data_IF_591765708583
#
_entry.id   IF_591765708583
#
_cell.length_a   1.000
_cell.length_b   1.000
_cell.length_c   1.000
_cell.angle_alpha   90.00
_cell.angle_beta   90.00
_cell.angle_gamma   90.00
#
_symmetry.space_group_name_H-M   'P 1'
#
loop_
_entity.id
_entity.type
_entity.pdbx_description
1 polymer ?
#
# COMPACT_ATOMS: atom_id res chain seq x y z
N UNK A 1 0.65 33.75 29.12
CA UNK A 1 -0.04 33.31 27.95
C UNK A 1 0.13 32.02 26.92
N UNK A 2 1.78 31.72 27.04
CA UNK A 2 1.92 30.73 26.35
C UNK A 2 1.31 29.15 27.34
N UNK A 3 0.81 29.42 28.36
CA UNK A 3 0.07 28.00 28.91
C UNK A 3 -1.45 27.72 28.47
N UNK A 4 -1.63 28.83 27.88
CA UNK A 4 -3.53 28.51 27.30
C UNK A 4 -2.86 28.10 25.77
N UNK A 5 -1.85 29.14 24.50
CA UNK A 5 -1.50 27.95 23.83
C UNK A 5 -1.29 27.08 23.56
N UNK A 6 -0.85 26.08 24.60
CA UNK A 6 -0.26 24.85 24.76
C UNK A 6 -1.76 23.88 24.96
N UNK A 7 -2.89 24.51 25.67
CA UNK A 7 -4.03 24.08 26.17
C UNK A 7 -5.00 23.68 24.58
N UNK A 8 -4.45 23.73 23.53
CA UNK A 8 -5.41 24.15 22.25
C UNK A 8 -4.85 23.84 21.21
N UNK A 9 -3.12 23.47 21.12
CA UNK A 9 -2.22 22.19 20.79
C UNK A 9 -2.95 20.84 19.95
N UNK A 10 -3.59 20.67 21.38
CA UNK A 10 -4.14 19.17 20.87
C UNK A 10 -5.31 19.49 19.60
N UNK A 11 -5.88 20.46 19.37
CA UNK A 11 -7.24 20.61 18.50
C UNK A 11 -7.03 21.97 17.07
N UNK A 12 -5.19 22.02 17.10
CA UNK A 12 -4.61 22.66 15.81
C UNK A 12 -4.20 21.31 15.03
N UNK A 13 -4.80 21.97 13.79
CA UNK A 13 -4.31 20.86 12.25
C UNK A 13 -2.92 20.34 12.40
N UNK A 14 -2.52 19.54 12.09
CA UNK A 14 -1.40 18.53 12.25
C UNK A 14 0.00 19.22 11.63
N UNK A 15 -0.63 20.28 10.11
CA UNK A 15 0.61 21.08 9.78
C UNK A 15 1.26 22.14 10.41
N UNK A 16 0.21 22.55 11.72
CA UNK A 16 0.69 23.97 12.23
C UNK A 16 1.50 23.11 13.14
N UNK A 17 1.27 22.27 14.00
CA UNK A 17 1.97 21.58 15.11
C UNK A 17 3.24 20.85 14.80
N UNK A 18 3.68 20.23 13.56
CA UNK A 18 4.47 19.82 12.85
C UNK A 18 6.06 20.25 13.59
N UNK A 19 5.89 21.25 12.88
CA UNK A 19 7.62 22.10 13.36
C UNK A 19 7.94 22.10 14.24
N UNK A 20 7.00 22.09 15.40
CA UNK A 20 7.19 22.37 16.97
C UNK A 20 7.43 20.55 17.46
N UNK A 21 6.82 19.67 17.04
CA UNK A 21 7.05 18.97 17.36
C UNK A 21 8.77 17.82 16.70
N UNK A 22 8.78 18.22 15.15
CA UNK A 22 10.08 18.06 14.87
C UNK A 22 11.65 18.86 15.48
N UNK A 23 11.44 19.24 16.18
CA UNK A 23 12.40 19.84 17.19
C UNK A 23 12.77 19.37 18.21
N UNK A 24 11.84 18.70 19.08
CA UNK A 24 11.77 17.65 20.37
C UNK A 24 12.06 16.12 19.74
N UNK A 25 11.81 15.72 18.49
CA UNK A 25 12.21 14.77 17.98
C UNK A 25 13.88 14.49 17.56
N UNK A 26 14.48 15.79 17.12
CA UNK A 26 15.79 15.98 17.16
C UNK A 26 17.02 15.22 18.05
N UNK A 27 15.52 15.71 19.65
CA UNK A 27 17.05 15.01 20.78
C UNK A 27 17.15 13.64 20.87
N UNK A 28 18.42 13.64 20.54
CA UNK A 28 19.34 11.90 20.24
C UNK A 28 18.76 11.26 21.71
N UNK A 29 18.15 12.12 22.61
CA UNK A 29 18.54 11.19 24.58
C UNK A 29 17.55 9.65 24.40
N UNK A 30 17.60 9.08 25.14
CA UNK A 30 17.73 7.60 25.03
C UNK A 30 16.45 7.72 26.18
N UNK A 31 16.41 8.40 26.93
CA UNK A 31 14.91 8.70 28.28
C UNK A 31 14.54 9.58 27.44
N UNK A 32 13.43 9.45 27.16
CA UNK A 32 12.53 11.12 26.71
C UNK A 32 12.20 11.87 28.14
N UNK A 33 11.92 12.77 28.76
CA UNK A 33 11.68 13.29 29.34
C UNK A 33 9.76 13.53 29.36
N UNK A 34 9.68 13.37 30.69
CA UNK A 34 8.07 13.92 30.60
C UNK A 34 7.40 14.74 30.03
N UNK A 35 7.19 15.84 30.03
CA UNK A 35 7.73 17.02 28.78
C UNK A 35 7.57 16.47 27.50
N UNK A 36 8.47 15.61 26.66
CA UNK A 36 8.68 15.02 25.73
C UNK A 36 7.67 14.26 25.14
N UNK A 37 6.97 13.18 26.25
CA UNK A 37 6.14 12.20 26.13
C UNK A 37 5.03 13.10 26.03
N UNK A 38 4.36 14.10 27.02
CA UNK A 38 3.09 14.43 26.86
C UNK A 38 3.14 15.39 25.28
N UNK A 39 4.59 15.75 24.84
CA UNK A 39 4.09 16.52 23.51
C UNK A 39 3.77 15.35 21.94
N UNK A 40 4.81 13.93 22.48
CA UNK A 40 4.35 13.15 21.65
C UNK A 40 3.30 12.27 21.65
N UNK A 41 2.40 12.58 22.83
CA UNK A 41 0.97 11.94 23.17
C UNK A 41 -0.16 12.73 22.74
N UNK A 42 -0.05 14.06 22.60
CA UNK A 42 -0.60 15.39 22.09
C UNK A 42 -0.21 15.00 20.37
N UNK A 43 0.59 15.27 19.70
CA UNK A 43 1.11 14.67 18.61
C UNK A 43 0.04 13.37 17.95
N UNK A 44 0.45 12.26 18.91
CA UNK A 44 -0.46 11.09 18.44
C UNK A 44 -2.27 11.53 18.68
N UNK A 45 -2.65 12.06 19.36
CA UNK A 45 -4.22 12.28 19.68
C UNK A 45 -4.48 13.50 18.68
N UNK A 46 -3.17 14.62 18.11
CA UNK A 46 -3.76 15.29 16.66
C UNK A 46 -3.78 14.32 15.37
N UNK A 47 -3.09 13.04 15.45
CA UNK A 47 -2.85 12.55 13.93
C UNK A 47 -4.57 12.01 14.03
N UNK A 48 -4.19 11.62 15.38
CA UNK A 48 -5.68 10.77 15.55
C UNK A 48 -6.93 11.74 15.39
N UNK A 49 -7.23 12.22 15.79
CA UNK A 49 -8.14 13.20 15.65
C UNK A 49 -7.92 13.65 14.21
N UNK A 50 -7.00 14.40 13.57
CA UNK A 50 -7.09 14.35 11.86
C UNK A 50 -7.46 13.08 11.32
N UNK A 51 -7.12 12.07 11.60
CA UNK A 51 -7.50 10.75 10.64
C UNK A 51 -8.71 10.74 11.13
N UNK A 52 -9.86 10.66 11.97
CA UNK A 52 -10.95 10.61 12.16
C UNK A 52 -11.76 11.68 11.65
N UNK A 53 -11.51 13.04 11.64
CA UNK A 53 -11.97 14.17 11.16
C UNK A 53 -12.02 14.26 9.31
N UNK A 54 -10.36 13.93 8.86
CA UNK A 54 -10.03 13.36 7.70
C UNK A 54 -11.23 12.01 6.89
N UNK A 55 -11.11 11.33 7.83
CA UNK A 55 -12.46 9.88 7.36
C UNK A 55 -13.54 10.50 7.79
N UNK A 56 -14.62 11.04 8.37
CA UNK A 56 -16.01 11.93 7.69
C UNK A 56 -15.95 13.16 6.96
N UNK A 57 -15.34 13.91 6.50
CA UNK A 57 -14.83 14.99 5.90
C UNK A 57 -14.55 14.85 4.71
N UNK A 58 -13.67 13.69 4.39
CA UNK A 58 -13.41 13.21 2.50
C UNK A 58 -14.02 11.93 2.25
N UNK A 59 -13.98 10.98 3.09
CA UNK A 59 -14.43 9.67 2.65
C UNK A 59 -16.14 9.94 2.21
N UNK A 60 -17.32 10.48 3.10
CA UNK A 60 -18.36 10.35 2.72
C UNK A 60 -18.52 11.73 1.47
N UNK A 61 -17.89 12.53 1.80
CA UNK A 61 -18.39 13.23 0.04
C UNK A 61 -17.59 12.49 -0.92
N UNK A 62 -16.58 11.61 -0.74
CA UNK A 62 -15.76 10.95 -1.89
C UNK A 62 -16.98 9.67 -2.45
N UNK A 63 -17.27 9.27 -1.17
CA UNK A 63 -18.24 8.15 -1.53
C UNK A 63 -19.54 9.06 -1.99
N UNK A 64 -19.87 9.34 -1.78
CA UNK A 64 -21.49 10.44 -2.21
C UNK A 64 -21.11 10.65 -4.25
N UNK A 65 -19.63 11.64 -4.57
CA UNK A 65 -19.60 11.62 -5.36
C UNK A 65 -19.25 10.46 -6.09
N UNK A 66 -18.89 9.51 -6.00
CA UNK A 66 -18.43 8.24 -6.44
C UNK A 66 -19.97 7.64 -6.91
N UNK A 67 -21.15 7.79 -6.04
CA UNK A 67 -23.03 7.60 -6.54
C UNK A 67 -22.53 8.33 -8.11
N UNK A 68 -22.11 9.29 -8.50
CA UNK A 68 -22.85 10.02 -10.10
C UNK A 68 -21.16 10.15 -10.64
N UNK A 69 -20.27 9.19 -10.51
CA UNK A 69 -19.05 9.22 -11.49
C UNK A 69 -19.58 8.17 -12.55
N UNK A 70 -19.23 8.89 -13.84
CA UNK A 70 -19.72 7.54 -15.18
C UNK A 70 -18.65 6.69 -14.89
N UNK A 71 -17.22 6.04 -14.12
CA UNK A 71 -16.49 5.46 -14.24
C UNK A 71 -16.32 5.24 -12.77
N UNK A 72 -17.06 4.59 -11.94
CA UNK A 72 -16.97 4.79 -9.98
C UNK A 72 -15.26 4.07 -9.90
N UNK A 73 -14.89 3.14 -10.77
CA UNK A 73 -13.45 2.37 -9.96
C UNK A 73 -12.80 3.67 -10.21
N UNK A 74 -12.42 3.73 -11.92
CA UNK A 74 -11.61 4.73 -12.42
C UNK A 74 -11.46 6.29 -11.30
N UNK A 75 -12.51 6.72 -10.68
CA UNK A 75 -12.44 7.84 -9.73
C UNK A 75 -11.83 7.39 -8.50
N UNK A 76 -12.87 6.08 -7.65
CA UNK A 76 -11.95 5.86 -6.47
C UNK A 76 -10.44 5.52 -6.73
N UNK A 77 -10.15 5.09 -7.98
CA UNK A 77 -8.71 4.75 -8.05
C UNK A 77 -7.38 6.25 -7.92
N UNK A 78 -8.39 7.15 -8.56
CA UNK A 78 -7.42 8.69 -8.50
C UNK A 78 -8.20 8.98 -7.06
N UNK A 79 -9.36 9.04 -6.51
CA UNK A 79 -9.60 9.64 -5.37
C UNK A 79 -8.22 9.18 -4.64
N UNK A 80 -8.15 7.65 -3.98
CA UNK A 80 -7.57 6.87 -3.24
C UNK A 80 -5.94 7.25 -3.87
N UNK A 81 -5.39 7.50 -4.74
CA UNK A 81 -4.20 7.63 -5.34
C UNK A 81 -3.58 8.92 -5.12
N UNK A 82 -4.77 9.95 -4.82
CA UNK A 82 -4.29 11.47 -4.54
C UNK A 82 -4.40 11.62 -2.82
N UNK A 83 -5.36 10.77 -2.01
CA UNK A 83 -5.19 10.98 -0.77
C UNK A 83 -3.64 10.35 0.10
N UNK A 84 -3.49 8.77 -0.52
CA UNK A 84 -2.52 8.57 0.06
C UNK A 84 -0.95 9.14 -0.50
N UNK A 85 -1.25 10.18 -1.67
CA UNK A 85 0.27 11.16 -1.56
C UNK A 85 -0.20 12.30 -0.94
N UNK A 86 -1.28 12.71 -0.69
CA UNK A 86 -1.48 13.75 0.86
C UNK A 86 -0.99 13.31 1.56
N UNK A 87 -1.05 11.70 2.10
CA UNK A 87 -0.49 11.32 2.98
C UNK A 87 0.33 11.33 3.35
N UNK A 88 1.37 10.20 2.44
CA UNK A 88 2.36 10.13 2.59
C UNK A 88 3.32 11.56 2.53
N UNK A 89 3.65 12.64 1.90
CA UNK A 89 3.44 13.80 1.98
C UNK A 89 3.24 14.66 3.59
N UNK A 90 2.29 14.81 4.39
CA UNK A 90 1.90 14.85 5.51
C UNK A 90 2.38 14.20 6.34
N UNK A 91 3.01 12.85 6.33
CA UNK A 91 3.88 12.49 7.00
C UNK A 91 5.38 12.17 6.91
N UNK A 92 5.54 13.64 5.65
CA UNK A 92 6.99 13.38 5.64
C UNK A 92 7.61 12.21 4.85
N UNK A 93 7.21 10.95 4.23
CA UNK A 93 7.42 10.64 3.49
C UNK A 93 8.10 11.01 2.13
N UNK A 94 9.04 10.78 1.63
CA UNK A 94 9.56 10.84 0.50
C UNK A 94 9.54 9.67 -0.26
N UNK A 95 8.52 9.75 -1.36
CA UNK A 95 8.88 8.22 -2.61
C UNK A 95 9.20 8.51 -3.52
N UNK A 96 10.28 7.40 -3.95
CA UNK A 96 10.98 7.86 -5.73
C UNK A 96 10.61 6.44 -6.10
N UNK A 97 10.58 6.69 -7.23
CA UNK A 97 10.29 5.20 -8.48
C UNK A 97 11.35 5.31 -9.65
N UNK A 98 12.01 3.90 -9.82
CA UNK A 98 12.93 3.79 -10.46
C UNK A 98 12.21 2.61 -11.79
N UNK A 99 12.91 2.34 -12.64
CA UNK A 99 12.32 1.32 -13.50
C UNK A 99 10.80 1.36 -14.35
N UNK A 100 10.58 2.72 -14.36
CA UNK A 100 9.36 2.42 -14.89
C UNK A 100 9.45 2.05 -16.03
N UNK A 101 10.32 2.44 -17.15
CA UNK A 101 11.23 1.68 -18.56
C UNK A 101 10.63 0.21 -18.54
N UNK A 102 10.23 -0.58 -17.21
CA UNK A 102 10.32 -1.79 -17.38
C UNK A 102 8.31 -2.20 -17.24
N UNK A 103 7.91 -1.27 -17.34
CA UNK A 103 6.08 -1.03 -17.55
C UNK A 103 5.64 -1.81 -18.81
N UNK A 104 5.46 -3.05 -19.18
CA UNK A 104 4.53 -3.63 -20.19
C UNK A 104 3.53 -2.83 -20.99
N UNK A 105 4.07 -2.32 -22.14
CA UNK A 105 2.43 -1.09 -22.85
C UNK A 105 1.22 -2.03 -22.67
N UNK A 106 0.90 -3.05 -22.10
CA UNK A 106 -0.35 -3.62 -21.77
C UNK A 106 -0.72 -4.19 -20.63
N UNK A 107 -1.53 -4.51 -20.28
CA UNK A 107 -1.93 -5.30 -18.32
C UNK A 107 -0.99 -6.43 -18.21
N UNK A 108 -0.72 -5.80 -16.92
CA UNK A 108 0.28 -7.33 -15.97
C UNK A 108 -0.03 -7.20 -14.93
N UNK A 109 0.73 -7.93 -14.39
CA UNK A 109 0.60 -8.70 -12.76
C UNK A 109 1.67 -8.17 -12.17
N UNK A 110 1.81 -7.11 -10.99
CA UNK A 110 2.40 -6.44 -10.23
C UNK A 110 2.98 -6.92 -9.15
N UNK A 111 3.79 -7.95 -8.80
CA UNK A 111 4.23 -8.51 -7.68
C UNK A 111 5.07 -7.54 -6.44
N UNK A 112 4.07 -7.07 -5.46
CA UNK A 112 5.05 -6.51 -4.80
C UNK A 112 5.54 -6.93 -3.29
N UNK A 113 7.01 -7.03 -2.88
CA UNK A 113 6.90 -7.43 -1.44
C UNK A 113 6.87 -6.33 -0.63
N UNK A 114 5.76 -6.37 0.50
CA UNK A 114 4.96 -5.25 1.40
C UNK A 114 5.22 -6.04 2.72
N UNK A 115 5.88 -4.78 3.42
CA UNK A 115 6.74 -5.05 4.66
C UNK A 115 5.51 -3.91 5.59
N UNK A 116 4.57 -2.72 5.50
CA UNK A 116 4.05 -1.99 5.86
C UNK A 116 3.02 -1.11 4.97
N UNK A 117 2.03 -1.07 5.82
CA UNK A 117 0.95 -0.31 5.36
C UNK A 117 1.29 0.85 4.50
N UNK A 118 2.25 1.86 4.59
CA UNK A 118 3.15 2.38 3.70
C UNK A 118 3.77 2.94 2.32
N UNK A 119 3.63 0.86 2.42
CA UNK A 119 4.17 0.26 0.84
C UNK A 119 2.90 0.37 0.11
N UNK A 120 2.01 0.09 0.54
CA UNK A 120 0.73 -0.63 -0.39
C UNK A 120 0.51 1.12 -0.77
N UNK A 121 0.28 1.98 0.40
CA UNK A 121 0.10 3.77 0.43
C UNK A 121 0.91 4.21 -1.08
N UNK A 122 2.69 3.85 -1.11
CA UNK A 122 3.23 4.29 -2.32
C UNK A 122 2.85 4.14 -3.54
N UNK A 123 2.80 2.87 -3.47
CA UNK A 123 2.33 1.72 -4.78
C UNK A 123 1.13 2.54 -5.42
N UNK A 124 0.12 2.57 -4.60
CA UNK A 124 -1.37 3.76 -5.20
C UNK A 124 -1.07 5.09 -5.30
N UNK A 125 -0.14 5.53 -4.71
CA UNK A 125 0.17 7.14 -4.71
C UNK A 125 0.96 7.24 -6.72
N UNK A 126 1.88 5.99 -6.40
CA UNK A 126 3.05 6.65 -7.66
C UNK A 126 3.28 5.79 -8.73
N UNK A 127 2.63 4.81 -8.95
CA UNK A 127 2.34 3.87 -10.02
C UNK A 127 1.53 4.74 -11.08
N UNK A 128 2.05 4.70 -12.40
CA UNK A 128 1.83 5.54 -13.17
C UNK A 128 0.36 5.41 -13.56
N UNK A 129 -0.26 4.02 -13.29
CA UNK A 129 -1.34 3.73 -14.41
C UNK A 129 -2.26 3.32 -13.62
N UNK A 130 -3.51 2.70 -13.62
CA UNK A 130 -4.82 2.47 -12.74
C UNK A 130 -4.33 0.90 -12.61
N UNK A 131 -4.87 0.07 -11.58
CA UNK A 131 -4.62 -0.90 -11.13
C UNK A 131 -5.66 -1.73 -9.97
N UNK A 132 -5.38 -3.07 -9.66
CA UNK A 132 -6.61 -3.39 -8.47
C UNK A 132 -5.68 -4.05 -8.18
N UNK A 133 -5.70 -4.05 -6.50
CA UNK A 133 -5.18 -4.87 -5.72
C UNK A 133 -5.99 -6.08 -5.57
N UNK A 134 -5.21 -6.69 -5.14
CA UNK A 134 -5.09 -8.11 -4.90
C UNK A 134 -5.06 -8.72 -3.08
N UNK A 135 -6.06 -9.12 -2.25
CA UNK A 135 -5.92 -8.99 -0.89
C UNK A 135 -6.44 -10.46 -0.71
N UNK A 136 -5.89 -10.74 0.55
CA UNK A 136 -6.17 -12.44 0.89
C UNK A 136 -7.65 -12.23 1.20
N UNK A 137 -8.16 -13.18 0.53
CA UNK A 137 -9.95 -13.32 0.73
C UNK A 137 -10.65 -13.25 2.20
N UNK A 138 -9.62 -13.76 3.42
CA UNK A 138 -10.43 -12.93 4.79
C UNK A 138 -10.42 -11.65 5.13
N UNK A 139 -9.42 -10.63 4.83
CA UNK A 139 -9.72 -9.07 4.84
C UNK A 139 -11.15 -9.04 4.19
N UNK A 140 -11.50 -9.38 3.47
CA UNK A 140 -13.05 -9.04 3.11
C UNK A 140 -14.48 -9.21 3.77
N UNK A 141 -13.62 -10.02 5.05
CA UNK A 141 -14.41 -10.49 5.69
C UNK A 141 -14.51 -8.94 6.79
N UNK A 142 -13.89 -8.13 7.24
CA UNK A 142 -13.34 -7.18 7.60
C UNK A 142 -14.73 -6.31 7.33
N UNK A 143 -15.47 -5.69 8.16
CA UNK A 143 -16.76 -5.15 8.31
C UNK A 143 -16.43 -3.64 7.36
N UNK A 144 -15.62 -2.99 7.92
CA UNK A 144 -15.69 -1.52 7.39
C UNK A 144 -14.51 -1.77 5.95
N UNK A 145 -13.32 -2.28 6.29
CA UNK A 145 -12.16 -2.09 4.95
C UNK A 145 -12.93 -3.26 4.21
N UNK A 146 -13.46 -4.28 3.91
CA UNK A 146 -13.77 -5.30 3.22
C UNK A 146 -14.76 -4.21 2.51
N UNK A 147 -16.28 -3.87 2.81
CA UNK A 147 -16.65 -3.20 2.44
C UNK A 147 -16.03 -1.84 1.24
N UNK A 148 -15.10 -1.19 1.60
CA UNK A 148 -14.23 -1.00 0.95
C UNK A 148 -13.43 -0.94 -0.28
N UNK A 149 -12.90 -2.33 0.11
CA UNK A 149 -12.15 -2.61 -0.76
C UNK A 149 -13.30 -3.44 -1.98
N UNK A 150 -14.03 -3.41 -1.78
CA UNK A 150 -15.09 -3.95 -2.38
C UNK A 150 -15.65 -2.88 -3.30
N UNK A 151 -15.60 -2.05 -2.96
CA UNK A 151 -16.40 -0.47 -3.26
C UNK A 151 -15.07 -0.16 -4.60
N UNK A 152 -13.95 -0.27 -4.27
CA UNK A 152 -13.05 0.24 -5.20
C UNK A 152 -12.55 -0.86 -6.06
N UNK A 153 -13.64 -1.88 -5.85
CA UNK A 153 -13.53 -2.97 -6.94
C UNK A 153 -12.24 -4.01 -6.82
N UNK A 154 -11.58 -3.65 -5.59
CA UNK A 154 -9.82 -4.73 -5.61
C UNK A 154 -10.67 -6.41 -5.23
N UNK A 155 -9.69 -7.13 -5.71
CA UNK A 155 -9.67 -8.77 -5.84
C UNK A 155 -9.48 -9.70 -4.86
N UNK A 156 -10.36 -10.61 -4.18
CA UNK A 156 -10.11 -11.19 -3.03
C UNK A 156 -9.66 -12.42 -3.79
N UNK A 157 -8.50 -12.93 -3.13
CA UNK A 157 -7.84 -13.91 -3.57
C UNK A 157 -7.39 -15.29 -2.21
N UNK A 158 -7.89 -16.20 -2.51
CA UNK A 158 -7.71 -17.14 -1.38
C UNK A 158 -5.66 -17.69 -1.97
N UNK A 159 -5.02 -17.56 -0.64
CA UNK A 159 -3.56 -17.75 -0.78
C UNK A 159 -3.71 -19.27 -1.01
N UNK A 160 -3.95 -20.36 -0.39
CA UNK A 160 -3.55 -21.73 -0.24
C UNK A 160 -4.17 -22.48 -0.34
N UNK A 161 -5.40 -22.29 -0.31
CA UNK A 161 -6.47 -23.34 -0.68
C UNK A 161 -6.75 -24.03 -2.47
N UNK A 162 -6.32 -24.91 -2.41
CA UNK A 162 -6.15 -25.24 -4.18
C UNK A 162 -8.54 -24.84 -4.92
N UNK A 163 -8.49 -24.99 -4.23
CA UNK A 163 -10.03 -25.68 -4.87
C UNK A 163 -10.96 -24.18 -4.89
N UNK A 164 -10.59 -23.23 -3.43
CA UNK A 164 -10.78 -21.84 -3.59
C UNK A 164 -10.36 -20.92 -4.48
N UNK A 165 -8.45 -21.18 -4.41
CA UNK A 165 -7.90 -20.34 -5.54
C UNK A 165 -9.00 -20.48 -6.36
N UNK A 166 -8.77 -21.47 -7.53
CA UNK A 166 -9.06 -21.80 -8.86
C UNK A 166 -10.30 -21.29 -8.94
N UNK A 167 -11.59 -21.39 -8.31
CA UNK A 167 -13.16 -20.81 -8.34
C UNK A 167 -12.54 -19.48 -8.28
N UNK A 168 -11.58 -18.62 -7.36
CA UNK A 168 -11.82 -17.15 -7.40
C UNK A 168 -10.75 -16.73 -8.47
N UNK A 169 -9.31 -17.31 -9.31
CA UNK A 169 -8.93 -17.26 -10.13
C UNK A 169 -9.83 -17.14 -11.64
N UNK A 170 -11.09 -18.09 -11.50
CA UNK A 170 -12.04 -18.14 -12.49
C UNK A 170 -12.77 -17.12 -12.76
N UNK A 171 -13.29 -17.26 -11.18
CA UNK A 171 -14.08 -15.65 -11.20
C UNK A 171 -13.94 -14.19 -12.12
N UNK A 172 -12.28 -14.32 -11.72
CA UNK A 172 -11.42 -12.72 -12.21
C UNK A 172 -11.28 -12.70 -12.99
N UNK A 173 -11.33 -13.86 -13.84
CA UNK A 173 -10.47 -13.97 -14.89
C UNK A 173 -11.47 -13.89 -16.06
N UNK A 174 -12.69 -14.20 -15.77
CA UNK A 174 -14.49 -13.80 -16.37
C UNK A 174 -14.72 -12.46 -16.27
N UNK A 175 -14.53 -11.71 -15.24
CA UNK A 175 -15.24 -10.74 -14.66
C UNK A 175 -14.39 -9.98 -15.27
N UNK A 176 -12.93 -9.65 -15.44
CA UNK A 176 -11.70 -8.50 -15.61
C UNK A 176 -11.35 -8.98 -17.19
N UNK A 177 -11.02 -9.81 -17.56
CA UNK A 177 -10.01 -10.23 -18.53
C UNK A 177 -9.20 -10.37 -18.31
N UNK A 178 -8.48 -10.23 -19.21
CA UNK A 178 -6.72 -9.43 -19.70
C UNK A 178 -6.65 -8.02 -19.95
N UNK A 179 -7.77 -7.10 -19.26
CA UNK A 179 -7.44 -5.75 -19.86
C UNK A 179 -6.90 -4.91 -18.98
N UNK A 180 -6.53 -5.43 -17.58
CA UNK A 180 -6.39 -4.70 -16.31
C UNK A 180 -5.14 -4.77 -15.74
N UNK A 181 -4.38 -3.75 -14.89
CA UNK A 181 -3.15 -4.06 -13.71
C UNK A 181 -3.93 -4.77 -13.21
N UNK A 182 -2.75 -5.67 -12.42
CA UNK A 182 -3.00 -6.42 -11.53
C UNK A 182 -1.80 -6.22 -10.02
N UNK A 183 -2.51 -5.39 -8.56
CA UNK A 183 -0.79 -5.76 -7.93
C UNK A 183 -1.57 -6.43 -6.72
N UNK A 184 -0.38 -7.54 -6.86
CA UNK A 184 -0.59 -8.61 -5.92
C UNK A 184 0.71 -8.11 -4.46
N UNK A 185 0.61 -8.63 -3.13
CA UNK A 185 1.60 -9.02 -2.62
C UNK A 185 2.21 -10.27 -2.39
N UNK A 186 3.21 -9.71 -1.77
CA UNK A 186 4.06 -11.26 -1.52
C UNK A 186 4.44 -10.93 -0.20
N UNK A 187 4.32 -11.97 0.70
CA UNK A 187 4.57 -12.10 2.49
C UNK A 187 6.09 -11.73 2.62
N UNK A 188 6.71 -10.83 3.02
CA UNK A 188 8.15 -11.23 2.82
C UNK A 188 8.98 -11.77 2.01
N UNK A 189 8.56 -11.42 0.36
CA UNK A 189 9.21 -12.04 -0.44
C UNK A 189 8.58 -13.61 -0.99
N UNK A 190 7.56 -13.59 -0.21
CA UNK A 190 6.54 -15.46 -0.79
C UNK A 190 5.57 -14.80 -1.06
N UNK A 191 5.57 -15.59 -2.06
CA UNK A 191 4.01 -15.38 -3.16
C UNK A 191 3.21 -16.26 -2.72
N UNK A 192 2.13 -16.16 -2.82
CA UNK A 192 0.75 -17.11 -1.94
C UNK A 192 0.49 -17.72 -3.41
N UNK A 193 0.52 -19.44 -3.15
CA UNK A 193 0.34 -19.77 -4.39
C UNK A 193 -0.97 -19.35 -5.46
N UNK A 194 -2.29 -18.44 -4.52
CA UNK A 194 -3.36 -18.15 -5.78
C UNK A 194 -2.82 -17.19 -6.53
N UNK A 195 -1.89 -16.07 -5.86
CA UNK A 195 -1.18 -15.26 -7.06
C UNK A 195 -0.33 -15.68 -8.13
N UNK A 196 0.37 -17.04 -7.95
CA UNK A 196 1.08 -17.78 -9.04
C UNK A 196 0.02 -18.64 -9.85
N UNK A 197 -1.08 -18.96 -9.41
CA UNK A 197 -2.11 -19.63 -10.14
C UNK A 197 -3.10 -18.76 -11.19
N UNK A 198 -3.26 -17.10 -10.83
CA UNK A 198 -3.42 -16.25 -11.37
C UNK A 198 -2.78 -16.16 -12.80
N UNK A 199 -1.42 -16.29 -12.17
CA UNK A 199 -0.55 -15.51 -13.62
C UNK A 199 -0.36 -16.52 -14.04
N UNK A 200 -0.11 -17.90 -13.97
CA UNK A 200 -0.12 -18.87 -15.34
C UNK A 200 -1.65 -19.06 -15.96
N UNK A 201 -2.88 -18.61 -15.79
CA UNK A 201 -4.02 -18.65 -15.65
C UNK A 201 -4.64 -17.32 -17.13
N UNK A 202 -4.18 -16.56 -16.65
CA UNK A 202 -4.11 -14.87 -17.25
C UNK A 202 -2.77 -15.41 -18.49
N UNK A 203 -1.82 -15.93 -18.01
CA UNK A 203 -0.60 -15.20 -19.23
C UNK A 203 0.09 -14.50 -19.43
N UNK A 204 -0.84 -13.36 -18.41
CA UNK A 204 -0.10 -11.78 -18.61
C UNK A 204 1.28 -11.79 -17.70
N UNK A 205 2.17 -10.93 -18.26
CA UNK A 205 3.53 -10.50 -17.92
C UNK A 205 3.53 -10.29 -16.39
N UNK A 206 4.14 -10.95 -15.73
CA UNK A 206 4.56 -10.99 -14.37
C UNK A 206 6.07 -9.74 -13.62
N UNK A 207 5.45 -8.66 -13.34
CA UNK A 207 6.59 -7.77 -13.27
C UNK A 207 6.82 -7.86 -11.24
N UNK A 208 8.05 -7.32 -10.64
CA UNK A 208 8.13 -7.70 -9.11
C UNK A 208 8.10 -6.11 -9.11
N UNK A 209 7.91 -5.73 -8.14
CA UNK A 209 8.01 -4.20 -7.91
C UNK A 209 8.76 -4.88 -6.11
N UNK A 210 10.07 -3.94 -6.37
CA UNK A 210 10.91 -3.91 -4.86
C UNK A 210 10.52 -2.90 -4.41
N UNK A 211 10.38 -3.10 -2.60
CA UNK A 211 10.67 -1.79 -1.92
C UNK A 211 11.57 -1.59 -0.86
N UNK A 212 12.26 -0.77 -1.61
CA UNK A 212 13.58 -0.15 -0.42
C UNK A 212 13.18 0.73 0.73
N UNK A 213 13.44 0.51 1.89
CA UNK A 213 13.24 1.22 2.84
C UNK A 213 14.37 2.11 3.18
N UNK A 214 15.11 3.55 2.94
CA UNK A 214 15.92 3.63 3.30
C UNK A 214 15.87 3.94 5.12
N UNK A 215 16.32 3.49 5.87
CA UNK A 215 16.54 2.98 6.95
C UNK A 215 17.25 3.35 7.57
N UNK A 216 18.32 4.61 7.65
CA UNK A 216 18.75 5.68 8.32
C UNK A 216 17.69 6.07 9.46
N UNK A 217 16.47 5.60 10.00
CA UNK A 217 15.41 5.93 11.07
C UNK A 217 14.60 4.52 11.71
N UNK A 218 14.47 4.27 12.88
CA UNK A 218 13.45 3.03 13.15
C UNK A 218 12.32 2.58 12.39
N UNK A 219 12.00 1.47 12.40
CA UNK A 219 11.11 0.56 11.96
C UNK A 219 9.42 1.33 12.64
N UNK A 220 8.54 0.91 11.35
CA UNK A 220 6.98 1.83 11.23
C UNK A 220 5.95 1.41 12.77
N UNK A 221 6.92 0.56 13.32
CA UNK A 221 5.92 0.53 14.87
C UNK A 221 6.69 1.76 15.76
N UNK A 222 7.59 2.34 15.56
CA UNK A 222 8.08 3.81 16.50
C UNK A 222 7.49 4.42 15.54
N UNK A 223 6.82 5.13 14.44
CA UNK A 223 6.18 6.03 13.75
C UNK A 223 5.94 7.27 14.89
N UNK A 224 5.01 6.28 15.66
CA UNK A 224 4.08 6.95 16.65
C UNK A 224 5.37 7.64 17.69
N UNK A 225 6.32 7.19 17.73
CA UNK A 225 7.75 7.84 18.82
C UNK A 225 8.61 8.53 17.93
N UNK A 226 8.61 8.18 16.70
CA UNK A 226 10.14 8.86 16.01
C UNK A 226 9.22 9.46 14.34
N UNK A 227 8.79 10.85 13.93
CA UNK A 227 8.77 11.22 13.04
C UNK A 227 9.90 11.45 12.11
N UNK A 228 10.43 10.84 11.76
CA UNK A 228 11.82 10.94 10.75
C UNK A 228 11.36 10.88 8.83
N UNK A 229 11.82 11.53 8.40
CA UNK A 229 11.38 11.26 7.22
C UNK A 229 11.84 10.20 6.45
N UNK A 230 10.84 9.05 6.56
CA UNK A 230 11.42 8.00 5.56
C UNK A 230 11.12 8.03 4.41
N UNK A 231 12.44 7.68 3.65
CA UNK A 231 12.28 7.64 2.20
C UNK A 231 12.32 6.41 1.44
N UNK A 232 11.04 5.76 0.72
CA UNK A 232 10.64 4.73 0.33
C UNK A 232 11.13 5.16 -1.72
N UNK A 233 11.64 3.83 -1.58
CA UNK A 233 12.12 3.73 -3.00
C UNK A 233 11.21 2.56 -3.90
N UNK A 234 10.74 2.42 -4.90
CA UNK A 234 9.77 1.71 -5.51
C UNK A 234 10.88 1.56 -6.66
N UNK A 235 11.55 -0.04 -6.96
CA UNK A 235 11.89 -0.33 -8.18
C UNK A 235 11.18 -1.09 -8.73
N UNK A 236 10.65 -1.31 -9.95
CA UNK A 236 10.03 -2.09 -11.03
C UNK A 236 11.27 -2.42 -11.82
N UNK A 237 10.91 -4.17 -11.51
CA UNK A 237 11.63 -5.33 -12.06
C UNK A 237 11.42 -5.42 -13.82
N UNK A 238 12.15 -6.29 -14.38
CA UNK A 238 12.18 -6.71 -15.37
C UNK A 238 10.62 -7.56 -15.67
N UNK A 239 10.11 -7.30 -16.60
CA UNK A 239 8.77 -8.57 -17.11
C UNK A 239 9.32 -10.05 -17.37
N UNK A 240 8.62 -10.56 -15.82
CA UNK A 240 8.93 -12.49 -16.14
C UNK A 240 7.59 -12.82 -17.28
N UNK A 241 7.98 -13.54 -18.42
CA UNK A 241 6.50 -14.19 -18.92
C UNK A 241 6.14 -15.49 -18.44
N UNK A 242 5.09 -15.69 -17.92
CA UNK A 242 4.60 -16.28 -17.07
C UNK A 242 4.03 -17.70 -18.06
N UNK A 243 3.85 -17.14 -19.69
CA UNK A 243 3.47 -18.54 -20.79
C UNK A 243 4.63 -19.21 -20.38
N UNK A 244 5.71 -19.65 -19.86
CA UNK A 244 6.50 -20.46 -19.82
C UNK A 244 6.06 -21.76 -18.93
N UNK A 245 4.99 -21.57 -17.92
CA UNK A 245 4.97 -22.13 -16.85
C UNK A 245 3.51 -23.35 -17.08
N UNK A 246 3.43 -25.10 -17.11
CA UNK A 246 2.92 -25.49 -17.70
C UNK A 246 1.26 -25.68 -16.75
N UNK A 247 1.39 -24.60 -15.57
CA UNK A 247 0.07 -24.58 -14.64
C UNK A 247 -0.09 -26.09 -13.54
N UNK A 248 0.96 -26.78 -13.92
CA UNK A 248 0.84 -27.85 -12.94
C UNK A 248 1.86 -27.40 -11.29
N UNK A 249 1.68 -28.19 -10.37
CA UNK A 249 2.45 -27.82 -9.17
C UNK A 249 3.56 -27.41 -9.33
N UNK A 250 4.49 -27.87 -9.61
CA UNK A 250 6.11 -27.66 -10.34
C UNK A 250 6.26 -26.59 -10.63
N UNK A 251 5.72 -25.81 -11.63
CA UNK A 251 5.03 -25.07 -12.37
C UNK A 251 5.17 -23.50 -11.87
N UNK A 252 4.08 -23.79 -10.51
CA UNK A 252 3.93 -23.06 -9.65
C UNK A 252 4.78 -22.17 -8.66
N UNK A 253 5.43 -23.60 -8.31
CA UNK A 253 6.60 -23.20 -7.26
C UNK A 253 7.93 -22.39 -7.88
N UNK A 254 7.86 -23.13 -9.26
CA UNK A 254 9.23 -22.17 -10.17
C UNK A 254 8.44 -21.01 -9.86
N UNK A 255 7.78 -20.67 -10.50
CA UNK A 255 7.16 -19.11 -11.30
C UNK A 255 7.38 -19.11 -9.54
N UNK A 256 6.60 -18.97 -8.67
CA UNK A 256 6.74 -17.96 -7.16
C UNK A 256 8.20 -17.84 -6.62
N UNK A 257 9.29 -19.16 -7.13
CA UNK A 257 10.84 -18.75 -6.90
C UNK A 257 11.43 -17.92 -7.52
N UNK A 258 10.66 -17.60 -8.82
CA UNK A 258 11.53 -16.80 -9.76
C UNK A 258 11.20 -15.52 -9.47
N UNK A 259 9.72 -15.06 -8.89
CA UNK A 259 9.13 -13.89 -8.51
C UNK A 259 9.73 -13.62 -7.28
N UNK A 260 9.87 -14.27 -6.04
CA UNK A 260 10.63 -14.34 -5.07
C UNK A 260 12.29 -13.89 -5.20
N UNK A 261 12.81 -14.30 -6.25
CA UNK A 261 14.24 -14.39 -6.37
C UNK A 261 14.31 -12.62 -7.07
N UNK A 262 13.20 -12.29 -8.05
CA UNK A 262 12.84 -10.71 -8.37
C UNK A 262 12.63 -9.73 -7.53
N UNK A 263 12.09 -10.02 -6.29
CA UNK A 263 12.03 -9.66 -5.25
C UNK A 263 12.85 -9.61 -4.31
N UNK A 264 13.87 -10.07 -4.23
CA UNK A 264 15.30 -10.09 -3.38
C UNK A 264 16.04 -10.87 -4.57
N UNK A 265 16.98 -9.81 -5.05
CA UNK A 265 18.21 -10.84 -5.78
C UNK A 265 19.23 -10.13 -5.08
N UNK A 266 20.20 -11.33 -4.51
CA UNK A 266 20.97 -11.43 -3.75
C UNK A 266 21.86 -10.51 -4.05
N UNK A 267 22.65 -9.71 -3.27
CA UNK A 267 23.58 -8.40 -3.33
C UNK A 267 24.78 -8.80 -4.34
#
# INVERSE_FOLDING_TARGET
>A
MELILWAFLPFLPAFIVFPFYKNVMKSGRTALSIWQQAILLIYQINLYLLFVEGFFFVLIPVLIAGLFAPNKRSFFHAQGSFWAKIFLRAIGVKVSVEGEENIPPGPAIYVQDVRSYLDGAATLAYLPFAFRFVFQRHLFGVTFFGWLERLAGYLALEPDALDLMHDDVVRILKTLGRKENIVAFAEQGNVHGGVALFSIHSKLPVVTIRIKHDLSSPPVSAFLARPLPVSIRLSIGQPITSGKYSGDKTSLQMLSQDISRGLNPTK
#
